data_IF_968822257025
#
_entry.id   IF_968822257025
#
_cell.length_a   1.000
_cell.length_b   1.000
_cell.length_c   1.000
_cell.angle_alpha   90.00
_cell.angle_beta   90.00
_cell.angle_gamma   90.00
#
_symmetry.space_group_name_H-M   'P 1'
#
loop_
_entity.id
_entity.type
_entity.pdbx_description
1 polymer ?
#
# COMPACT_ATOMS: atom_id res chain seq x y z
N UNK A 1 8.48 30.40 -2.76
CA UNK A 1 7.60 30.48 -1.93
C UNK A 1 7.03 29.66 -1.55
N UNK A 2 6.40 29.34 -0.12
CA UNK A 2 5.34 28.22 -0.40
C UNK A 2 4.39 28.63 -1.33
N UNK A 3 3.78 27.90 -2.55
CA UNK A 3 2.28 28.37 -2.76
C UNK A 3 1.24 28.95 -2.34
N UNK A 4 1.01 28.88 -0.53
CA UNK A 4 -0.20 28.51 0.20
C UNK A 4 0.17 29.89 1.42
N UNK A 5 1.55 30.32 1.47
CA UNK A 5 2.09 31.05 2.67
C UNK A 5 2.20 32.11 2.60
N UNK A 6 1.66 33.06 1.72
CA UNK A 6 1.97 34.45 1.48
C UNK A 6 1.11 35.84 2.01
N UNK A 7 1.92 36.52 2.12
CA UNK A 7 1.80 37.58 3.18
C UNK A 7 0.50 38.54 3.24
N UNK A 8 0.01 38.42 1.92
CA UNK A 8 -0.98 39.41 1.67
C UNK A 8 -2.70 39.19 2.73
N UNK A 9 -2.49 37.72 2.47
CA UNK A 9 -4.11 37.23 3.61
C UNK A 9 -4.01 35.86 3.44
N UNK A 10 -2.96 35.21 4.87
CA UNK A 10 -3.07 33.89 4.89
C UNK A 10 -4.04 33.12 5.57
N UNK A 11 -4.97 32.67 4.82
CA UNK A 11 -5.52 31.08 5.71
C UNK A 11 -4.69 30.54 6.38
N UNK A 12 -4.78 30.64 7.46
CA UNK A 12 -4.08 29.75 8.09
C UNK A 12 -4.50 28.43 7.98
N UNK A 13 -5.45 27.82 8.11
CA UNK A 13 -5.80 26.71 8.12
C UNK A 13 -5.49 25.78 6.35
N UNK A 14 -5.50 27.12 4.67
CA UNK A 14 -5.11 26.39 4.11
C UNK A 14 -3.32 26.15 3.79
N UNK A 15 -2.85 26.97 4.35
CA UNK A 15 -1.08 27.02 4.74
C UNK A 15 -0.77 25.70 5.80
N UNK A 16 -1.80 25.79 6.61
CA UNK A 16 -1.55 24.56 7.66
C UNK A 16 -1.59 23.04 6.91
N UNK A 17 -2.72 22.88 6.21
CA UNK A 17 -2.94 21.74 5.67
C UNK A 17 -1.94 21.57 4.44
N UNK A 18 -1.36 22.39 3.80
CA UNK A 18 -0.66 22.41 2.53
C UNK A 18 0.75 22.03 3.67
N UNK A 19 1.09 22.83 4.55
CA UNK A 19 2.59 22.43 5.25
C UNK A 19 2.48 20.99 6.25
N UNK A 20 1.08 20.34 6.73
CA UNK A 20 0.95 19.17 7.27
C UNK A 20 1.24 18.49 6.26
N UNK A 21 0.69 17.79 5.24
CA UNK A 21 0.78 16.84 4.05
C UNK A 21 1.86 17.09 3.35
N UNK A 22 2.33 18.15 3.39
CA UNK A 22 3.67 18.24 2.34
C UNK A 22 4.64 17.88 3.92
N UNK A 23 4.51 17.44 4.53
CA UNK A 23 6.32 17.56 5.79
C UNK A 23 5.86 16.28 5.66
N UNK A 24 4.47 15.31 6.14
CA UNK A 24 4.24 13.88 6.41
C UNK A 24 4.96 13.36 4.95
N UNK A 25 4.60 14.07 3.52
CA UNK A 25 4.99 13.55 2.32
C UNK A 25 6.46 13.37 2.38
N UNK A 26 7.10 14.75 2.55
CA UNK A 26 8.43 14.86 2.71
C UNK A 26 9.38 13.66 3.37
N UNK A 27 8.63 12.75 4.83
CA UNK A 27 9.27 12.32 5.64
C UNK A 27 8.95 10.78 5.33
N UNK A 28 7.80 10.44 4.69
CA UNK A 28 7.47 8.95 3.92
C UNK A 28 8.36 8.89 2.27
N UNK A 29 8.37 10.01 1.50
CA UNK A 29 9.35 10.30 0.50
C UNK A 29 11.02 9.46 1.21
N UNK A 30 11.37 10.12 2.00
CA UNK A 30 12.87 9.76 2.59
C UNK A 30 13.10 8.43 2.94
N UNK A 31 11.74 8.35 4.18
CA UNK A 31 11.87 6.49 4.04
C UNK A 31 11.91 5.54 3.01
N UNK A 32 11.04 6.17 2.24
CA UNK A 32 10.45 5.18 1.08
C UNK A 32 11.97 4.47 -0.09
N UNK A 33 13.04 5.63 -0.05
CA UNK A 33 13.94 5.80 -0.49
C UNK A 33 14.69 5.46 0.46
N UNK A 34 15.24 5.99 1.00
CA UNK A 34 16.07 4.60 2.09
C UNK A 34 15.59 3.31 2.35
N UNK A 35 14.18 2.84 2.50
CA UNK A 35 14.04 1.65 2.07
C UNK A 35 14.59 0.78 1.02
N UNK A 36 13.80 1.39 -0.27
CA UNK A 36 14.34 0.93 -1.23
C UNK A 36 15.53 0.62 -1.48
N UNK A 37 16.36 1.43 -1.08
CA UNK A 37 18.49 1.80 -1.50
C UNK A 37 18.61 0.33 -0.21
N UNK A 38 18.02 -0.25 0.81
CA UNK A 38 18.52 -1.15 1.24
C UNK A 38 17.78 -2.60 0.83
N UNK A 39 16.36 -2.37 0.71
CA UNK A 39 15.69 -3.73 -0.20
C UNK A 39 16.51 -4.06 -1.74
N UNK A 40 16.77 -2.98 -2.41
CA UNK A 40 17.45 -3.51 -4.30
C UNK A 40 18.44 -4.36 -3.97
N UNK A 41 19.69 -4.46 -3.01
CA UNK A 41 20.69 -5.82 -3.48
C UNK A 41 19.75 -6.80 -2.98
N UNK A 42 19.44 -7.05 -2.24
CA UNK A 42 18.49 -8.58 -1.85
C UNK A 42 17.17 -8.53 -3.09
N UNK A 43 16.41 -7.79 -3.31
CA UNK A 43 15.70 -8.07 -4.60
C UNK A 43 16.38 -8.60 -6.04
N UNK A 44 17.66 -8.02 -6.04
CA UNK A 44 17.72 -8.63 -7.40
C UNK A 44 18.91 -10.15 -7.38
N UNK A 45 19.10 -10.14 -6.40
CA UNK A 45 19.08 -11.82 -5.91
C UNK A 45 18.14 -12.65 -5.32
N UNK A 46 17.00 -12.21 -5.20
CA UNK A 46 15.79 -13.00 -5.16
C UNK A 46 14.56 -12.49 -5.62
N UNK A 47 13.89 -13.34 -6.61
CA UNK A 47 12.80 -12.72 -7.49
C UNK A 47 11.36 -12.45 -6.40
N UNK A 48 11.29 -12.90 -5.57
CA UNK A 48 10.70 -13.15 -4.20
C UNK A 48 10.35 -11.93 -3.88
N UNK A 49 11.31 -11.36 -3.12
CA UNK A 49 11.58 -9.76 -2.87
C UNK A 49 11.03 -8.81 -3.64
N UNK A 50 10.97 -8.96 -5.31
CA UNK A 50 10.66 -7.62 -6.25
C UNK A 50 9.66 -7.22 -6.34
N UNK A 51 8.01 -7.90 -5.93
CA UNK A 51 7.16 -7.24 -5.63
C UNK A 51 7.19 -6.32 -4.35
N UNK A 52 7.96 -6.63 -3.49
CA UNK A 52 8.00 -5.52 -2.04
C UNK A 52 8.70 -4.38 -2.03
N UNK A 53 9.85 -4.52 -3.17
CA UNK A 53 11.04 -3.21 -3.33
C UNK A 53 9.21 -2.02 -4.68
N UNK A 54 8.76 -2.65 -5.19
CA UNK A 54 8.40 -2.25 -6.05
C UNK A 54 6.95 -1.58 -5.15
N UNK A 55 6.10 -1.79 -4.22
CA UNK A 55 5.23 -1.62 -3.88
C UNK A 55 6.05 -0.61 -2.78
N UNK A 56 6.96 -0.38 -2.40
CA UNK A 56 7.74 0.80 -1.57
C UNK A 56 8.07 1.74 -2.28
N UNK A 57 8.52 1.43 -3.73
CA UNK A 57 9.11 2.48 -4.89
C UNK A 57 7.93 3.05 -5.17
N UNK A 58 6.92 2.58 -5.52
CA UNK A 58 5.42 3.17 -6.08
C UNK A 58 4.60 3.98 -5.06
N UNK A 59 4.84 3.74 -3.58
CA UNK A 59 4.72 5.05 -1.79
C UNK A 59 5.44 5.66 -2.14
N UNK A 60 6.78 5.53 -2.43
CA UNK A 60 7.37 7.10 -2.70
C UNK A 60 7.60 7.59 -3.72
N UNK A 61 7.07 7.39 -5.50
CA UNK A 61 6.54 7.62 -6.27
C UNK A 61 5.44 8.45 -5.36
N UNK A 62 4.73 8.11 -5.40
CA UNK A 62 3.26 8.73 -4.84
C UNK A 62 3.28 9.87 -4.00
N UNK A 63 3.68 9.65 -2.84
CA UNK A 63 4.40 10.77 -1.70
C UNK A 63 4.77 11.84 -2.59
N UNK A 64 5.91 11.41 -3.05
CA UNK A 64 7.06 12.60 -4.30
C UNK A 64 6.14 13.41 -4.83
N UNK A 65 5.23 12.55 -5.66
CA UNK A 65 4.20 13.60 -6.41
C UNK A 65 3.47 14.61 -5.62
N UNK A 66 2.87 13.88 -4.48
CA UNK A 66 1.81 14.47 -3.34
C UNK A 66 2.95 15.87 -2.66
N UNK A 67 4.12 15.62 -2.62
CA UNK A 67 5.22 16.39 -1.94
C UNK A 67 5.29 17.71 -3.14
N UNK A 68 5.64 17.04 -4.13
CA UNK A 68 5.98 18.48 -5.35
C UNK A 68 4.76 18.93 -5.59
N UNK A 69 3.41 18.83 -5.56
CA UNK A 69 2.73 19.45 -5.63
C UNK A 69 2.38 20.14 -4.02
N UNK A 70 2.25 20.04 -2.97
CA UNK A 70 2.46 20.82 -2.33
C UNK A 70 3.17 21.70 -2.03
N UNK A 71 4.40 21.71 -2.69
CA UNK A 71 5.27 22.80 -2.12
C UNK A 71 5.72 23.54 -3.51
N UNK A 72 5.09 22.95 -4.81
CA UNK A 72 6.21 23.44 -5.53
C UNK A 72 5.34 24.15 -6.78
N UNK A 73 4.59 23.20 -7.39
CA UNK A 73 3.11 22.95 -8.31
C UNK A 73 1.86 22.58 -8.31
N UNK A 74 1.16 23.68 -8.56
CA UNK A 74 -0.47 23.33 -8.28
C UNK A 74 -0.97 23.10 -9.82
N UNK A 75 -0.25 21.92 -9.86
CA UNK A 75 -0.77 21.12 -11.55
C UNK A 75 -1.97 19.78 -11.31
N UNK A 76 -3.04 19.75 -11.17
CA UNK A 76 -3.44 18.79 -11.05
C UNK A 76 -3.19 17.65 -11.79
N UNK A 77 -2.42 17.31 -12.93
CA UNK A 77 -1.60 16.05 -13.26
C UNK A 77 -0.53 15.51 -12.35
N UNK A 78 -0.44 16.16 -11.49
CA UNK A 78 0.60 15.20 -10.23
C UNK A 78 -0.58 14.52 -9.66
N UNK A 79 -1.44 15.03 -9.24
CA UNK A 79 -2.77 14.21 -8.38
C UNK A 79 -3.19 13.18 -9.17
N UNK A 80 -3.47 13.25 -10.37
CA UNK A 80 -3.60 11.95 -11.28
C UNK A 80 -2.45 11.21 -11.19
N UNK A 81 -1.07 11.47 -11.41
CA UNK A 81 -0.14 10.60 -11.22
C UNK A 81 0.22 10.19 -9.53
N UNK A 82 -0.28 10.25 -8.81
CA UNK A 82 -0.49 10.05 -7.19
C UNK A 82 -1.31 9.35 -7.28
N UNK A 83 -2.53 9.19 -7.83
CA UNK A 83 -3.85 8.11 -7.57
C UNK A 83 -3.71 7.02 -8.72
N UNK A 84 -2.88 7.04 -9.83
CA UNK A 84 -2.17 5.65 -10.68
C UNK A 84 -1.28 4.90 -9.93
N UNK A 85 -0.18 5.78 -9.33
CA UNK A 85 0.73 5.29 -8.31
C UNK A 85 0.01 4.15 -7.28
N UNK A 86 -1.38 4.91 -6.79
CA UNK A 86 -2.44 4.05 -5.87
C UNK A 86 -2.70 2.82 -6.34
N UNK A 87 -3.48 3.30 -7.52
CA UNK A 87 -4.52 2.09 -8.36
C UNK A 87 -3.45 1.10 -8.38
N UNK A 88 -2.53 1.51 -8.76
CA UNK A 88 -1.35 -0.15 -8.90
C UNK A 88 -0.79 -0.86 -7.91
N UNK A 89 -0.59 0.05 -7.02
CA UNK A 89 -0.19 -0.30 -5.53
C UNK A 89 -1.58 -1.41 -4.98
N UNK A 90 -2.73 -0.55 -5.59
CA UNK A 90 -3.89 -2.05 -5.17
C UNK A 90 -4.05 -3.19 -6.04
N UNK A 91 -3.79 -2.80 -7.43
CA UNK A 91 -3.82 -3.86 -8.66
C UNK A 91 -2.55 -5.15 -7.87
N UNK A 92 -1.90 -4.28 -7.56
CA UNK A 92 -0.29 -5.49 -7.06
C UNK A 92 -0.71 -5.75 -6.32
N UNK A 93 -1.18 -5.48 -4.79
CA UNK A 93 -1.62 -6.32 -3.88
C UNK A 93 -2.61 -7.25 -4.06
N UNK A 94 -3.48 -7.08 -4.68
CA UNK A 94 -4.83 -7.96 -5.34
C UNK A 94 -3.49 -9.24 -6.12
N UNK A 95 -2.94 -9.02 -6.81
CA UNK A 95 -2.55 -9.98 -7.80
C UNK A 95 -1.76 -10.87 -6.50
N UNK A 96 -0.81 -10.48 -5.78
CA UNK A 96 -0.08 -11.31 -4.80
C UNK A 96 -0.62 -12.19 -3.79
N UNK A 97 -1.64 -11.26 -3.45
CA UNK A 97 -2.84 -11.96 -2.32
C UNK A 97 -3.64 -12.66 -3.17
N UNK A 98 -4.35 -12.53 -4.29
CA UNK A 98 -5.21 -13.40 -4.96
C UNK A 98 -4.43 -14.38 -5.22
N UNK A 99 -3.47 -14.98 -5.80
CA UNK A 99 -2.05 -15.79 -6.31
C UNK A 99 -2.00 -16.32 -4.87
N UNK A 100 -1.69 -15.99 -3.48
CA UNK A 100 -1.70 -16.88 -2.38
C UNK A 100 -2.79 -17.67 -2.02
N UNK A 101 -4.04 -16.95 -2.27
CA UNK A 101 -5.27 -17.46 -2.15
C UNK A 101 -5.96 -18.85 -3.19
N UNK A 102 -5.34 -18.45 -4.39
CA UNK A 102 -5.69 -19.38 -4.97
C UNK A 102 -4.75 -20.75 -5.01
N UNK A 103 -3.53 -20.72 -4.44
CA UNK A 103 -2.19 -21.74 -4.05
C UNK A 103 -2.91 -22.04 -3.26
N UNK A 104 -3.45 -21.59 -2.29
CA UNK A 104 -3.91 -22.24 -0.59
C UNK A 104 -5.09 -23.17 -0.99
N UNK A 105 -6.31 -22.48 -1.70
CA UNK A 105 -7.41 -23.22 -1.94
C UNK A 105 -7.27 -24.04 -3.54
N UNK A 106 -5.93 -24.20 -3.57
CA UNK A 106 -5.82 -25.07 -5.18
C UNK A 106 -6.81 -24.90 -6.39
N UNK A 107 -7.62 -23.58 -6.31
CA UNK A 107 -8.18 -23.11 -7.29
C UNK A 107 -7.17 -21.84 -8.32
N UNK A 108 -6.36 -23.27 -8.96
CA UNK A 108 -5.31 -22.12 -9.59
C UNK A 108 -5.84 -21.74 -10.93
N UNK A 109 -6.94 -22.57 -11.61
CA UNK A 109 -7.89 -21.84 -13.17
C UNK A 109 -8.25 -20.27 -13.00
N UNK A 110 -8.90 -20.20 -11.41
CA UNK A 110 -9.16 -18.76 -10.82
C UNK A 110 -8.37 -17.35 -11.29
N UNK A 111 -7.30 -18.05 -11.03
CA UNK A 111 -5.97 -16.98 -10.81
C UNK A 111 -5.80 -16.57 -12.23
N UNK A 112 -5.54 -17.75 -13.31
CA UNK A 112 -5.60 -17.33 -14.68
C UNK A 112 -6.34 -16.93 -15.46
N UNK A 113 -7.66 -17.72 -15.11
CA UNK A 113 -9.03 -17.40 -16.23
C UNK A 113 -9.72 -16.48 -15.56
N UNK A 114 -9.83 -15.49 -14.57
CA UNK A 114 -10.58 -14.64 -13.74
C UNK A 114 -9.73 -13.63 -13.19
N UNK A 115 -8.96 -13.85 -11.90
CA UNK A 115 -8.09 -12.80 -11.68
C UNK A 115 -7.27 -11.51 -12.27
N UNK A 116 -6.29 -12.54 -13.07
CA UNK A 116 -5.09 -11.82 -14.21
C UNK A 116 -5.81 -10.60 -15.24
N UNK A 117 -6.84 -11.13 -16.07
CA UNK A 117 -7.18 -10.84 -17.09
C UNK A 117 -8.11 -9.59 -16.14
N UNK A 118 -9.11 -9.15 -15.42
CA UNK A 118 -9.44 -8.50 -14.32
C UNK A 118 -8.68 -7.63 -14.34
N UNK A 119 -7.53 -8.09 -13.55
CA UNK A 119 -6.40 -6.68 -12.79
C UNK A 119 -5.69 -6.54 -14.29
N UNK A 120 -5.48 -6.76 -15.18
CA UNK A 120 -4.57 -6.18 -16.51
C UNK A 120 -5.52 -5.60 -17.31
N UNK A 121 -7.33 -5.88 -17.64
CA UNK A 121 -7.73 -5.07 -18.02
C UNK A 121 -8.22 -3.51 -17.24
N UNK A 122 -8.29 -3.63 -15.96
CA UNK A 122 -8.01 -2.36 -14.99
C UNK A 122 -6.86 -1.63 -15.03
N UNK A 123 -5.69 -2.29 -15.07
CA UNK A 123 -3.83 -1.36 -15.22
C UNK A 123 -4.04 -0.74 -16.72
N UNK A 124 -4.66 -1.44 -17.67
CA UNK A 124 -5.01 -0.83 -18.81
C UNK A 124 -5.89 0.69 -18.93
N UNK A 125 -7.08 -0.05 -18.58
CA UNK A 125 -8.13 1.29 -17.92
C UNK A 125 -7.31 2.56 -17.86
N UNK A 126 -6.63 2.11 -16.55
CA UNK A 126 -6.06 3.41 -15.41
C UNK A 126 -4.89 3.54 -16.41
N UNK A 127 -3.85 3.16 -17.17
CA UNK A 127 -2.98 3.71 -17.67
C UNK A 127 -3.59 4.71 -19.28
N UNK A 128 -4.66 3.78 -19.85
CA UNK A 128 -5.60 4.83 -20.93
C UNK A 128 -5.63 6.41 -20.55
N UNK A 129 -6.66 6.15 -19.34
CA UNK A 129 -7.27 7.20 -18.43
C UNK A 129 -6.36 8.22 -18.32
N UNK A 130 -4.77 7.90 -17.75
CA UNK A 130 -3.94 8.80 -17.32
C UNK A 130 -3.31 9.37 -18.66
N UNK A 131 -3.16 8.85 -19.44
CA UNK A 131 -2.45 9.18 -20.83
C UNK A 131 -3.14 10.67 -21.63
N UNK A 132 -5.07 9.85 -21.80
CA UNK A 132 -5.63 11.02 -22.18
C UNK A 132 -5.69 12.10 -21.50
N UNK A 133 -5.46 12.07 -20.25
CA UNK A 133 -5.85 12.92 -18.68
C UNK A 133 -4.65 13.97 -19.11
N UNK A 134 -3.39 13.77 -19.69
CA UNK A 134 -2.28 14.27 -19.92
C UNK A 134 -1.96 15.15 -21.08
N UNK A 135 -2.70 14.17 -22.33
CA UNK A 135 -2.71 15.30 -23.64
C UNK A 135 -3.45 15.99 -23.54
N UNK A 136 -4.51 16.57 -22.71
CA UNK A 136 -5.45 17.70 -22.74
C UNK A 136 -4.77 18.95 -21.81
N UNK A 137 -4.52 19.86 -22.09
CA UNK A 137 -3.85 21.21 -22.15
C UNK A 137 -4.20 21.90 -20.21
N UNK A 138 -5.73 21.43 -19.63
CA UNK A 138 -6.87 21.59 -18.93
C UNK A 138 -7.10 20.27 -18.94
N UNK A 139 -7.38 20.21 -17.55
CA UNK A 139 -7.98 18.79 -16.37
C UNK A 139 -8.90 19.28 -15.90
N UNK A 140 -10.43 19.09 -16.46
CA UNK A 140 -11.68 19.25 -15.96
C UNK A 140 -11.88 18.26 -14.96
N UNK A 141 -12.15 18.63 -13.55
CA UNK A 141 -12.36 17.97 -12.88
C UNK A 141 -14.01 17.16 -12.50
N UNK A 142 -14.58 17.65 -13.43
CA UNK A 142 -16.44 17.83 -13.92
C UNK A 142 -16.17 16.42 -14.24
N UNK A 143 -15.17 15.91 -15.15
CA UNK A 143 -15.19 15.50 -16.99
C UNK A 143 -15.15 13.87 -16.03
N UNK A 144 -15.85 12.96 -16.37
CA UNK A 144 -16.07 11.55 -16.21
C UNK A 144 -14.35 10.76 -15.99
N UNK A 145 -13.76 11.26 -17.13
CA UNK A 145 -12.41 10.24 -16.76
C UNK A 145 -11.79 10.53 -15.24
N UNK A 146 -12.11 11.65 -15.02
CA UNK A 146 -11.65 12.17 -13.15
C UNK A 146 -11.93 11.13 -12.42
N UNK A 147 -13.24 10.32 -12.68
CA UNK A 147 -13.67 9.59 -11.36
C UNK A 147 -13.20 7.93 -11.91
N UNK A 148 -13.10 7.53 -13.30
CA UNK A 148 -12.60 6.80 -13.72
C UNK A 148 -11.70 5.57 -12.99
N UNK A 149 -10.45 6.28 -12.63
CA UNK A 149 -9.13 6.04 -11.67
C UNK A 149 -9.56 5.46 -10.64
N UNK A 150 -10.47 6.75 -9.88
CA UNK A 150 -11.08 5.96 -8.27
C UNK A 150 -12.08 5.34 -8.11
N UNK A 151 -12.85 5.51 -9.49
CA UNK A 151 -14.08 3.99 -9.57
C UNK A 151 -13.15 2.62 -9.45
N UNK A 152 -12.23 2.62 -9.98
CA UNK A 152 -11.86 1.55 -10.70
C UNK A 152 -10.86 1.03 -9.25
N UNK A 153 -10.08 1.63 -8.70
CA UNK A 153 -9.74 1.08 -7.64
C UNK A 153 -10.40 0.98 -6.32
N UNK A 154 -11.56 1.70 -5.68
CA UNK A 154 -12.61 1.50 -4.92
C UNK A 154 -12.84 -0.27 -5.16
N UNK A 155 -13.31 0.16 -6.72
CA UNK A 155 -14.52 -1.58 -7.22
C UNK A 155 -12.99 -2.60 -6.89
N UNK A 156 -11.91 -2.73 -7.44
CA UNK A 156 -11.05 -3.14 -7.01
C UNK A 156 -10.77 -3.33 -5.39
N UNK A 157 -10.65 -2.30 -4.67
CA UNK A 157 -10.22 -2.23 -3.32
C UNK A 157 -11.62 -3.34 -2.40
N UNK A 158 -12.93 -2.93 -3.01
CA UNK A 158 -13.83 -3.06 -2.40
C UNK A 158 -13.94 -5.10 -2.79
N UNK A 159 -14.07 -5.22 -3.90
CA UNK A 159 -14.22 -6.56 -4.60
C UNK A 159 -13.04 -7.44 -3.99
N UNK A 160 -11.92 -7.37 -3.75
CA UNK A 160 -10.55 -7.61 -3.02
C UNK A 160 -10.82 -8.11 -1.46
N UNK A 161 -11.68 -7.20 -1.14
CA UNK A 161 -11.97 -7.12 0.57
C UNK A 161 -13.23 -8.10 0.96
N UNK A 162 -14.16 -7.90 -0.02
CA UNK A 162 -15.06 -9.13 0.10
C UNK A 162 -14.65 -10.71 -0.13
N UNK A 163 -13.56 -10.86 -1.73
CA UNK A 163 -13.21 -12.12 -1.64
C UNK A 163 -12.34 -12.59 -0.40
N UNK A 164 -11.35 -11.91 -0.22
CA UNK A 164 -10.10 -11.97 0.98
C UNK A 164 -11.28 -12.06 2.32
N UNK A 165 -12.02 -11.52 2.81
CA UNK A 165 -12.62 -11.71 3.98
C UNK A 165 -12.96 -13.08 4.13
N UNK A 166 -13.61 -13.52 3.23
CA UNK A 166 -13.91 -15.25 2.63
C UNK A 166 -12.59 -16.16 3.32
N UNK A 167 -11.34 -15.57 2.38
CA UNK A 167 -9.79 -16.58 2.53
C UNK A 167 -9.69 -15.83 3.97
N UNK A 168 -9.21 -14.96 4.58
CA UNK A 168 -9.57 -14.60 6.23
C UNK A 168 -10.55 -15.51 6.94
N UNK A 169 -11.68 -15.79 6.99
CA UNK A 169 -12.40 -16.33 7.37
C UNK A 169 -12.23 -17.98 7.63
N UNK A 170 -11.88 -18.56 6.54
CA UNK A 170 -10.93 -19.73 6.18
C UNK A 170 -9.79 -19.79 6.74
N UNK A 171 -8.74 -18.96 7.02
CA UNK A 171 -7.31 -18.93 7.39
C UNK A 171 -7.21 -18.77 9.24
N UNK A 172 -8.53 -17.99 9.63
CA UNK A 172 -8.67 -18.27 11.19
C UNK A 172 -9.52 -19.48 11.47
N UNK A 173 -10.20 -20.34 10.78
CA UNK A 173 -11.15 -21.69 10.73
C UNK A 173 -9.58 -22.53 11.08
N UNK A 174 -9.08 -22.63 9.93
CA UNK A 174 -7.67 -23.05 9.73
C UNK A 174 -7.13 -23.18 11.18
N UNK A 175 -6.37 -21.85 11.57
CA UNK A 175 -6.08 -21.37 12.61
C UNK A 175 -6.21 -22.04 13.92
N UNK A 176 -7.57 -22.32 14.12
CA UNK A 176 -8.53 -22.57 15.16
C UNK A 176 -8.21 -24.03 15.62
N UNK A 177 -8.48 -24.59 14.18
CA UNK A 177 -8.70 -26.24 14.21
C UNK A 177 -6.47 -26.09 14.33
N UNK A 178 -5.94 -26.27 13.90
CA UNK A 178 -4.76 -25.89 13.96
C UNK A 178 -3.86 -25.51 15.90
N UNK A 179 -4.36 -24.85 16.05
CA UNK A 179 -4.28 -24.70 17.78
C UNK A 179 -4.72 -25.64 18.63
N UNK A 180 -5.65 -26.86 17.69
CA UNK A 180 -6.36 -27.88 18.80
C UNK A 180 -5.34 -28.80 18.30
N UNK A 181 -5.24 -29.53 17.05
CA UNK A 181 -4.61 -30.44 16.83
C UNK A 181 -2.97 -29.87 17.12
N UNK A 182 -2.53 -30.62 17.77
CA UNK A 182 -1.33 -30.91 18.57
C UNK A 182 0.17 -30.48 17.19
N UNK A 183 1.11 -29.34 17.81
CA UNK A 183 2.09 -29.16 16.89
C UNK A 183 2.79 -30.22 16.02
N UNK A 184 2.27 -29.79 14.66
CA UNK A 184 3.22 -30.64 13.79
C UNK A 184 2.53 -31.18 12.75
N UNK A 185 1.36 -31.39 12.33
CA UNK A 185 0.72 -32.35 11.45
C UNK A 185 0.82 -31.57 9.68
N UNK A 186 0.83 -30.25 9.69
CA UNK A 186 1.05 -29.59 8.76
C UNK A 186 1.68 -28.63 8.02
N UNK A 187 3.08 -28.96 8.88
CA UNK A 187 4.39 -28.42 8.57
C UNK A 187 4.30 -26.57 8.29
N UNK A 188 3.55 -26.07 8.34
CA UNK A 188 3.45 -24.79 8.38
C UNK A 188 3.32 -24.16 10.14
N UNK A 189 4.36 -23.40 10.30
CA UNK A 189 4.43 -23.09 11.12
C UNK A 189 3.12 -21.99 11.70
N UNK A 190 2.17 -21.90 13.21
CA UNK A 190 1.43 -21.24 13.33
C UNK A 190 1.61 -19.42 13.87
N UNK A 191 3.01 -19.57 13.30
CA UNK A 191 3.75 -18.13 13.46
C UNK A 191 3.41 -17.46 12.06
N UNK A 192 3.73 -18.62 11.10
CA UNK A 192 3.61 -17.48 9.91
C UNK A 192 2.29 -17.50 9.26
N UNK A 193 1.09 -18.38 9.67
CA UNK A 193 -0.41 -18.19 9.21
C UNK A 193 -0.69 -16.96 9.76
N UNK A 194 -0.52 -16.88 11.27
CA UNK A 194 -1.14 -15.91 11.73
C UNK A 194 -0.64 -14.35 11.15
N UNK A 195 0.40 -14.21 10.76
CA UNK A 195 1.22 -13.06 10.21
C UNK A 195 0.80 -12.75 8.93
N UNK A 196 0.68 -13.96 7.58
CA UNK A 196 -0.26 -13.85 6.81
C UNK A 196 -1.65 -12.88 6.89
N UNK A 197 -2.37 -13.48 7.74
CA UNK A 197 -3.55 -13.20 8.04
C UNK A 197 -3.09 -11.80 8.36
N UNK A 198 -2.71 -10.86 9.64
CA UNK A 198 -2.39 -9.64 9.70
C UNK A 198 -1.96 -8.87 8.65
N UNK A 199 -0.80 -9.34 7.40
CA UNK A 199 -0.59 -8.66 6.44
C UNK A 199 -1.94 -8.49 5.52
N UNK A 200 -2.42 -9.35 5.07
CA UNK A 200 -3.89 -9.70 4.70
C UNK A 200 -4.76 -8.58 5.02
N UNK A 201 -5.01 -8.44 6.45
CA UNK A 201 -5.86 -7.71 7.11
C UNK A 201 -5.30 -6.07 6.56
N UNK A 202 -4.37 -6.07 6.97
CA UNK A 202 -4.14 -4.67 7.36
C UNK A 202 -3.97 -3.73 6.09
N UNK A 203 -3.83 -4.68 4.62
CA UNK A 203 -3.79 -3.77 3.29
C UNK A 203 -5.27 -3.89 3.11
N UNK A 204 -5.99 -4.74 3.06
CA UNK A 204 -7.56 -5.00 2.96
C UNK A 204 -8.46 -3.80 3.38
N UNK A 205 -7.74 -3.54 4.75
CA UNK A 205 -8.66 -2.46 5.78
C UNK A 205 -8.03 -0.85 4.96
N UNK A 206 -6.79 -1.26 4.91
CA UNK A 206 -6.27 0.13 4.51
C UNK A 206 -6.82 0.90 2.92
N UNK A 207 -6.57 -0.29 2.35
CA UNK A 207 -6.74 -0.56 1.00
C UNK A 207 -8.22 0.07 -0.06
N UNK A 208 -9.14 -0.17 1.21
CA UNK A 208 -10.11 -0.22 1.09
C UNK A 208 -10.67 1.46 1.60
N UNK A 209 -10.26 1.68 2.31
CA UNK A 209 -10.77 3.51 3.41
C UNK A 209 -9.92 4.40 2.61
N UNK A 210 -8.73 3.75 1.98
CA UNK A 210 -8.04 4.89 1.39
C UNK A 210 -9.02 5.13 -0.09
N UNK A 211 -9.52 3.68 -0.99
CA UNK A 211 -10.04 4.05 -1.92
C UNK A 211 -11.36 4.57 -2.09
N UNK A 212 -12.44 4.02 -1.04
CA UNK A 212 -13.39 5.07 -0.71
C UNK A 212 -13.41 6.00 -0.01
N UNK A 213 -12.58 6.61 0.02
CA UNK A 213 -12.27 8.22 0.84
C UNK A 213 -11.93 8.79 -0.44
N UNK A 214 -11.01 8.77 -1.64
CA UNK A 214 -10.83 9.16 -2.84
C UNK A 214 -11.78 9.02 -3.47
N UNK A 215 -12.62 7.97 -3.87
CA UNK A 215 -13.78 7.68 -4.51
C UNK A 215 -14.90 8.96 -4.11
N UNK A 216 -15.17 8.81 -2.79
CA UNK A 216 -15.65 9.69 -2.18
C UNK A 216 -15.76 11.50 -2.28
N UNK A 217 -14.65 11.59 -2.19
CA UNK A 217 -13.81 13.00 -2.23
C UNK A 217 -13.94 13.27 -3.81
N UNK A 218 -13.39 12.56 -4.60
CA UNK A 218 -13.87 13.17 -6.29
C UNK A 218 -15.18 13.09 -6.66
N UNK A 219 -15.92 12.24 -5.99
CA UNK A 219 -17.33 11.96 -6.30
C UNK A 219 -17.86 13.60 -5.92
N UNK A 220 -17.78 13.73 -4.42
CA UNK A 220 -18.07 15.64 -3.78
C UNK A 220 -17.86 16.46 -4.92
N UNK A 221 -16.83 16.44 -5.07
CA UNK A 221 -16.07 17.29 -6.11
C UNK A 221 -16.62 17.49 -7.69
N UNK A 222 -16.76 16.20 -8.09
CA UNK A 222 -17.54 16.01 -9.61
C UNK A 222 -18.73 16.29 -9.69
N UNK A 223 -19.66 16.48 -8.70
CA UNK A 223 -21.32 16.37 -8.48
C UNK A 223 -22.10 17.39 -7.56
N UNK A 224 -21.32 17.79 -6.41
CA UNK A 224 -22.04 18.74 -5.04
C UNK A 224 -21.24 19.89 -5.68
N UNK A 225 -19.79 20.20 -5.97
CA UNK A 225 -19.78 21.39 -5.76
C UNK A 225 -19.84 22.07 -7.14
N UNK A 226 -20.81 22.95 -7.28
CA UNK A 226 -21.91 23.30 -8.74
C UNK A 226 -21.11 24.89 -9.08
N UNK A 227 -20.31 24.69 -10.11
CA UNK A 227 -19.64 25.81 -10.88
C UNK A 227 -18.86 25.40 -11.74
N UNK A 228 -18.42 25.76 -12.83
CA UNK A 228 -17.57 25.73 -14.15
C UNK A 228 -16.36 26.39 -13.47
N UNK A 229 -15.59 25.49 -12.28
CA UNK A 229 -14.26 26.06 -11.86
C UNK A 229 -13.24 25.12 -11.96
N UNK A 230 -12.78 25.47 -12.81
CA UNK A 230 -11.16 24.57 -12.96
C UNK A 230 -10.69 24.23 -11.44
N UNK A 231 -10.24 22.41 -12.01
CA UNK A 231 -9.39 21.68 -10.47
C UNK A 231 -8.87 22.80 -9.14
N UNK A 232 -8.03 23.52 -10.07
CA UNK A 232 -6.95 24.60 -10.01
C UNK A 232 -7.77 25.41 -8.49
N UNK A 233 -9.07 25.93 -9.09
CA UNK A 233 -9.91 26.84 -7.72
C UNK A 233 -10.40 26.02 -6.60
N UNK A 234 -11.16 25.18 -7.20
CA UNK A 234 -11.81 23.64 -6.21
C UNK A 234 -10.92 23.45 -5.01
N UNK A 235 -9.85 22.99 -5.27
CA UNK A 235 -8.77 22.64 -3.98
C UNK A 235 -8.33 24.05 -3.34
N UNK A 236 -8.29 24.73 -3.93
CA UNK A 236 -7.54 26.32 -3.39
C UNK A 236 -8.62 27.73 -3.19
N UNK A 237 -10.45 27.21 -3.26
CA UNK A 237 -10.96 28.63 -2.55
C UNK A 237 -10.89 28.88 -0.91
N UNK A 238 -10.76 30.08 -0.56
CA UNK A 238 -10.32 30.68 0.29
C UNK A 238 -11.53 31.35 1.30
N UNK A 239 -13.21 30.85 0.83
CA UNK A 239 -13.99 30.85 1.51
C UNK A 239 -14.68 29.59 2.21
N UNK A 240 -13.76 28.83 2.50
CA UNK A 240 -14.26 27.49 2.84
C UNK A 240 -13.76 27.33 4.06
N UNK A 241 -14.52 27.68 5.54
CA UNK A 241 -14.23 27.51 6.70
C UNK A 241 -13.73 26.83 7.21
N UNK A 242 -13.24 26.89 8.47
CA UNK A 242 -12.12 26.21 8.95
C UNK A 242 -12.66 24.63 9.03
N UNK A 243 -13.38 24.37 9.35
CA UNK A 243 -14.43 23.32 9.52
C UNK A 243 -13.91 22.29 8.31
N UNK A 244 -13.80 22.84 6.89
CA UNK A 244 -14.24 22.18 5.73
C UNK A 244 -12.44 21.88 5.32
N UNK A 245 -11.98 22.90 6.03
CA UNK A 245 -10.17 22.96 5.36
C UNK A 245 -9.68 21.69 6.51
N UNK A 246 -10.23 21.42 7.51
CA UNK A 246 -9.40 20.21 8.79
C UNK A 246 -10.73 19.10 8.06
N UNK A 247 -11.44 18.67 7.40
CA UNK A 247 -12.30 17.37 6.49
C UNK A 247 -11.52 17.43 5.44
N UNK A 248 -11.19 18.26 4.74
CA UNK A 248 -10.34 18.21 3.50
C UNK A 248 -8.41 17.41 4.00
N UNK A 249 -8.39 17.93 5.11
CA UNK A 249 -7.14 17.49 5.65
C UNK A 249 -7.03 16.23 6.10
N UNK A 250 -8.04 15.82 6.74
CA UNK A 250 -8.85 14.28 6.77
C UNK A 250 -8.37 13.34 6.12
N UNK A 251 -9.47 13.69 4.98
CA UNK A 251 -9.48 13.09 3.75
C UNK A 251 -7.99 12.52 2.70
N UNK A 252 -7.03 13.89 2.60
CA UNK A 252 -5.99 13.52 2.34
C UNK A 252 -5.06 12.78 2.86
N UNK A 253 -4.93 12.48 4.51
CA UNK A 253 -4.01 11.73 4.81
C UNK A 253 -4.71 10.53 5.42
N UNK A 254 -6.11 10.12 4.73
CA UNK A 254 -6.58 9.11 5.10
C UNK A 254 -6.52 8.26 3.98
N UNK A 255 -6.51 9.07 2.31
CA UNK A 255 -6.47 8.81 0.92
C UNK A 255 -4.82 8.41 0.60
N UNK A 256 -4.06 9.51 1.27
CA UNK A 256 -2.77 9.48 0.51
C UNK A 256 -1.76 8.81 1.53
N UNK A 257 -1.58 9.25 2.72
CA UNK A 257 -0.31 9.22 3.95
C UNK A 257 -0.97 7.56 4.62
N UNK A 258 -1.46 7.65 5.16
CA UNK A 258 -2.40 6.51 6.05
C UNK A 258 -2.02 4.89 5.38
N UNK A 259 -2.55 5.21 3.95
CA UNK A 259 -2.50 3.58 3.21
C UNK A 259 -0.56 3.34 2.62
N UNK A 260 0.14 4.31 2.58
CA UNK A 260 1.54 4.44 2.46
C UNK A 260 2.32 3.94 3.64
N UNK A 261 2.03 4.67 5.07
CA UNK A 261 2.67 3.76 6.18
C UNK A 261 2.29 2.33 6.07
N UNK A 262 1.11 2.04 5.94
CA UNK A 262 0.68 0.29 6.11
C UNK A 262 0.98 -0.28 5.09
N UNK A 263 1.56 0.07 3.73
CA UNK A 263 2.61 -0.31 2.94
C UNK A 263 3.59 -0.34 3.42
N UNK A 264 4.58 0.72 3.91
CA UNK A 264 5.70 0.35 4.49
C UNK A 264 6.02 -0.41 5.55
N UNK A 265 4.57 -0.84 6.88
CA UNK A 265 4.98 -1.75 7.85
C UNK A 265 4.92 -2.98 6.78
N UNK A 266 3.73 -3.27 6.40
CA UNK A 266 3.49 -4.97 5.67
C UNK A 266 4.64 -4.89 4.79
N UNK A 267 4.80 -4.14 3.22
CA UNK A 267 5.90 -4.81 2.51
C UNK A 267 7.95 -5.07 2.93
N UNK A 268 7.66 -3.71 4.19
CA UNK A 268 9.31 -3.73 4.66
C UNK A 268 9.17 -4.20 5.84
N UNK A 269 9.01 -3.95 7.02
CA UNK A 269 8.49 -4.07 8.51
C UNK A 269 8.71 -5.73 8.66
N UNK A 270 7.13 -6.39 8.34
CA UNK A 270 6.89 -7.02 8.75
C UNK A 270 8.00 -8.59 8.10
N UNK A 271 7.92 -8.54 7.47
CA UNK A 271 9.14 -9.55 6.33
C UNK A 271 10.69 -9.72 7.38
N UNK A 272 11.02 -8.32 7.89
CA UNK A 272 12.58 -8.60 8.13
C UNK A 272 12.53 -8.68 9.64
N UNK A 273 11.70 -8.78 10.45
CA UNK A 273 11.43 -8.72 12.26
C UNK A 273 10.76 -10.23 12.29
N UNK A 274 10.21 -11.02 11.61
CA UNK A 274 9.40 -12.00 11.84
C UNK A 274 9.98 -13.31 11.07
N UNK A 275 10.42 -12.90 10.18
CA UNK A 275 11.44 -14.24 9.15
C UNK A 275 12.44 -13.82 9.44
N UNK A 276 13.00 -14.95 10.46
CA UNK A 276 14.83 -14.45 10.88
C UNK A 276 15.92 -14.85 9.62
N UNK A 277 15.90 -13.88 8.75
CA UNK A 277 16.78 -14.02 7.62
C UNK A 277 17.37 -12.55 7.91
N UNK A 278 19.00 -12.53 8.35
CA UNK A 278 19.20 -11.32 8.20
C UNK A 278 19.71 -10.71 7.20
N UNK A 279 18.69 -10.91 5.78
CA UNK A 279 18.41 -9.89 5.19
C UNK A 279 18.01 -8.62 5.59
N UNK A 280 19.49 -7.32 5.87
CA UNK A 280 19.08 -6.05 5.79
C UNK A 280 18.51 -5.27 7.24
N UNK A 281 18.69 -6.10 8.44
CA UNK A 281 18.24 -4.95 9.97
C UNK A 281 19.90 -4.79 10.02
N UNK A 282 20.29 -3.53 9.87
CA UNK A 282 21.30 -2.36 10.40
C UNK A 282 21.09 -3.63 11.93
N UNK A 283 22.13 -3.89 12.89
CA UNK A 283 22.41 -4.22 13.85
C UNK A 283 21.89 -2.29 14.54
N UNK A 284 20.16 -1.86 14.53
CA UNK A 284 20.34 -1.37 16.04
C UNK A 284 20.81 -2.49 17.23
N UNK A 285 21.54 -2.30 17.87
CA UNK A 285 21.70 -2.56 19.28
C UNK A 285 20.60 -2.25 20.30
N UNK A 286 19.24 -2.42 20.17
CA UNK A 286 18.16 -2.59 21.38
C UNK A 286 18.71 -3.80 21.99
N UNK A 287 19.20 -3.46 22.70
CA UNK A 287 19.86 -4.36 24.56
C UNK A 287 17.90 -4.14 24.69
N UNK A 288 17.80 -5.55 24.27
CA UNK A 288 16.20 -5.95 24.80
C UNK A 288 16.73 -7.37 26.05
N UNK A 289 16.46 -6.66 27.16
CA UNK A 289 16.63 -7.76 28.25
C UNK A 289 15.59 -8.30 28.35
N UNK A 290 15.40 -9.36 27.31
CA UNK A 290 13.86 -10.98 27.35
C UNK A 290 15.01 -12.01 27.07
N UNK A 291 15.68 -12.50 28.31
CA UNK A 291 16.24 -13.84 28.09
C UNK A 291 15.61 -14.99 27.45
N UNK A 292 14.06 -14.95 26.99
CA UNK A 292 13.24 -15.51 26.25
C UNK A 292 13.24 -15.98 24.78
N UNK A 293 14.50 -14.63 24.02
CA UNK A 293 14.76 -14.93 22.71
C UNK A 293 16.07 -15.84 22.06
N UNK A 294 17.04 -16.41 23.31
CA UNK A 294 17.94 -17.31 22.82
C UNK A 294 17.62 -18.86 22.56
N UNK A 295 16.38 -19.61 23.37
CA UNK A 295 15.71 -20.98 23.27
C UNK A 295 15.56 -21.08 21.95
N UNK A 296 15.44 -20.32 20.86
CA UNK A 296 14.96 -20.93 19.55
C UNK A 296 15.92 -21.10 18.16
N UNK A 297 17.63 -20.78 18.43
CA UNK A 297 18.68 -20.46 17.72
C UNK A 297 19.51 -21.82 17.95
N UNK A 298 18.72 -22.86 18.16
CA UNK A 298 19.75 -24.25 17.69
C UNK A 298 19.18 -24.67 16.63
N UNK A 299 20.78 -24.27 15.19
CA UNK A 299 20.30 -25.18 13.97
C UNK A 299 20.56 -26.78 13.96
N UNK A 300 19.09 -27.93 14.06
CA UNK A 300 19.62 -28.83 13.90
C UNK A 300 20.11 -29.05 12.25
N UNK A 301 21.83 -29.65 12.62
CA UNK A 301 22.43 -29.87 11.47
C UNK A 301 21.74 -31.55 11.14
N UNK A 302 21.63 -31.71 9.95
CA UNK A 302 21.74 -33.19 9.63
C UNK A 302 22.32 -34.05 9.51
N UNK A 303 22.72 -35.13 9.88
CA UNK A 303 23.05 -36.68 10.03
C UNK A 303 24.70 -36.86 9.04
N UNK A 304 26.03 -37.03 9.81
CA UNK A 304 26.77 -37.86 8.55
C UNK A 304 25.76 -39.11 9.43
N UNK A 305 25.65 -39.79 8.40
CA UNK A 305 25.50 -41.64 8.38
C UNK A 305 27.01 -42.15 7.72
N UNK A 306 27.74 -42.44 8.74
CA UNK A 306 28.18 -43.84 8.66
C UNK A 306 27.54 -45.17 8.44
N UNK A 307 28.28 -46.03 7.24
CA UNK A 307 27.67 -47.10 7.11
C UNK A 307 28.55 -48.06 8.55
N UNK A 308 27.94 -49.00 8.91
CA UNK A 308 28.32 -50.09 9.06
C UNK A 308 29.65 -51.28 8.51
N UNK A 309 30.42 -51.32 8.93
CA UNK A 309 31.22 -52.59 8.78
C UNK A 309 31.97 -53.30 10.05
N UNK A 310 31.36 -54.54 10.06
CA UNK A 310 31.81 -55.57 11.17
C UNK A 310 32.65 -56.43 10.33
N UNK A 311 33.69 -56.22 11.01
CA UNK A 311 34.73 -57.56 10.70
C UNK A 311 35.46 -57.97 11.75
N UNK A 312 35.09 -59.32 12.31
CA UNK A 312 35.97 -60.17 13.58
C UNK A 312 37.78 -59.75 13.64
#
# INVERSE_FOLDING_TARGET
MLPYCSSEAPDVWLCLRGLTVGTMSLWTTVACVYLVYIMLPGSIGSPHLRPNVLMVALAGIEMFLVLVRCLWLDAPKLMLGAKYCRGMQVAISCWLYGALACEITGKRVCLYGLLAPVLLGVAILMTADVVIMLDDPIVDCHHSSWLVMSLASATLAVSFAMSGSVVLREMKAAKSVQRNAIKGLLGISPNELEQSYKQLWLLLLANMISSLLQLSYDLYIAYIVVGDTNCTKLFYDDDDGAIEQFIRLCISIGSFVYPEWVTLYVFYWIPRHHFGTNLDVPELDIVSDDDTYQLYYQPTSPRHRSTSTTTL
#
